data_IF_152788244725
#
_entry.id   IF_152788244725
#
_cell.length_a   1.000
_cell.length_b   1.000
_cell.length_c   1.000
_cell.angle_alpha   90.00
_cell.angle_beta   90.00
_cell.angle_gamma   90.00
#
_symmetry.space_group_name_H-M   'P 1'
#
loop_
_entity.id
_entity.type
_entity.pdbx_description
1 polymer ?
#
# COMPACT_ATOMS: atom_id res chain seq x y z
N UNK A 1 -10.90 -3.42 -20.40
CA UNK A 1 -10.56 -2.78 -19.25
C UNK A 1 -9.86 -1.15 -19.36
N UNK A 2 -9.06 -0.87 -20.46
CA UNK A 2 -8.69 0.41 -20.39
C UNK A 2 -9.51 1.65 -21.19
N UNK A 3 -10.68 1.16 -21.76
CA UNK A 3 -11.28 1.82 -22.44
C UNK A 3 -12.64 2.45 -21.01
N UNK A 4 -12.93 1.43 -20.62
CA UNK A 4 -14.15 1.44 -19.55
C UNK A 4 -13.59 1.98 -18.30
N UNK A 5 -12.42 2.07 -17.70
CA UNK A 5 -11.98 3.18 -16.68
C UNK A 5 -11.37 4.36 -16.90
N UNK A 6 -11.52 4.78 -18.36
CA UNK A 6 -11.17 5.94 -19.10
C UNK A 6 -13.13 6.66 -19.26
N UNK A 7 -13.98 5.83 -19.76
CA UNK A 7 -15.06 6.33 -19.78
C UNK A 7 -15.62 6.13 -18.27
N UNK A 8 -15.75 5.69 -17.32
CA UNK A 8 -15.74 6.27 -15.62
C UNK A 8 -15.21 7.48 -15.15
N UNK A 9 -14.20 7.66 -15.15
CA UNK A 9 -13.37 8.87 -15.00
C UNK A 9 -13.66 9.90 -15.61
N UNK A 10 -14.05 10.01 -16.87
CA UNK A 10 -14.59 11.45 -17.84
C UNK A 10 -16.38 11.46 -17.23
N UNK A 11 -16.87 10.35 -17.09
CA UNK A 11 -18.32 10.65 -16.54
C UNK A 11 -18.05 11.06 -14.82
N UNK A 12 -17.29 10.65 -13.91
CA UNK A 12 -17.27 11.27 -12.79
C UNK A 12 -16.57 12.64 -12.37
N UNK A 13 -15.75 12.84 -12.95
CA UNK A 13 -14.99 14.10 -12.94
C UNK A 13 -15.88 15.03 -13.27
N UNK A 14 -16.30 15.44 -14.01
CA UNK A 14 -17.59 16.47 -14.03
C UNK A 14 -18.73 16.71 -12.72
N UNK A 15 -19.18 15.48 -12.47
CA UNK A 15 -20.14 15.25 -11.25
C UNK A 15 -18.98 15.70 -9.84
N UNK A 16 -17.88 15.54 -9.65
CA UNK A 16 -17.11 15.94 -8.39
C UNK A 16 -16.99 17.59 -8.90
N UNK A 17 -16.62 18.01 -10.32
CA UNK A 17 -16.15 19.42 -9.94
C UNK A 17 -17.39 20.24 -10.05
N UNK A 18 -18.80 19.80 -10.33
CA UNK A 18 -19.85 20.32 -10.30
C UNK A 18 -20.52 20.61 -8.64
N UNK A 19 -20.48 19.49 -8.21
CA UNK A 19 -21.12 19.55 -6.56
C UNK A 19 -20.24 20.35 -6.08
N UNK A 20 -18.78 20.28 -5.56
CA UNK A 20 -17.83 20.96 -5.40
C UNK A 20 -18.01 22.89 -5.31
N UNK A 21 -18.61 22.78 -7.01
CA UNK A 21 -18.67 24.19 -7.15
C UNK A 21 -20.36 24.64 -6.57
N UNK A 22 -20.82 23.51 -6.35
CA UNK A 22 -22.18 24.02 -6.04
C UNK A 22 -22.13 24.36 -4.53
N UNK A 23 -21.54 22.78 -3.50
CA UNK A 23 -21.09 23.21 -2.30
C UNK A 23 -20.90 24.48 -1.94
N UNK A 24 -19.72 24.64 -2.72
CA UNK A 24 -18.77 26.22 -2.11
C UNK A 24 -20.12 27.78 -2.81
N UNK A 25 -20.97 27.58 -3.50
CA UNK A 25 -22.15 28.49 -4.09
C UNK A 25 -22.97 28.61 -2.59
N UNK A 26 -23.21 27.06 -2.18
CA UNK A 26 -23.98 26.88 -1.26
C UNK A 26 -23.61 28.20 0.14
N UNK A 27 -22.49 27.84 0.82
CA UNK A 27 -22.25 27.89 1.75
C UNK A 27 -21.67 29.43 1.62
N UNK A 28 -20.94 30.14 0.54
CA UNK A 28 -21.25 31.59 -0.01
C UNK A 28 -22.64 32.16 0.17
N UNK A 29 -23.90 31.64 0.15
CA UNK A 29 -25.04 32.37 0.23
C UNK A 29 -25.59 32.06 1.63
N UNK A 30 -24.75 31.58 2.65
CA UNK A 30 -25.57 31.31 3.76
C UNK A 30 -26.39 30.33 4.34
N UNK A 31 -25.81 29.11 3.29
CA UNK A 31 -26.36 28.25 3.78
C UNK A 31 -25.80 27.20 4.82
N UNK A 32 -26.52 27.07 5.87
CA UNK A 32 -25.77 25.99 7.19
C UNK A 32 -25.61 25.08 6.85
N UNK A 33 -25.17 24.05 7.83
CA UNK A 33 -24.57 22.67 7.80
C UNK A 33 -26.13 21.93 7.95
N UNK A 34 -26.98 22.10 8.36
CA UNK A 34 -28.37 21.62 8.53
C UNK A 34 -29.27 21.83 7.38
N UNK A 35 -28.78 22.66 6.49
CA UNK A 35 -29.45 22.57 4.93
C UNK A 35 -29.15 21.29 4.14
N UNK A 36 -30.55 20.61 4.13
CA UNK A 36 -30.55 19.64 3.13
C UNK A 36 -30.14 19.32 1.92
N UNK A 37 -30.09 20.56 1.62
CA UNK A 37 -29.59 20.99 -0.34
C UNK A 37 -27.79 20.44 -0.36
N UNK A 38 -27.28 21.11 0.89
CA UNK A 38 -25.83 20.96 0.91
C UNK A 38 -25.18 20.03 1.43
N UNK A 39 -26.31 19.31 2.35
CA UNK A 39 -25.69 17.38 2.62
C UNK A 39 -25.84 17.07 1.80
N UNK A 40 -26.55 16.89 0.31
CA UNK A 40 -26.97 15.94 -0.38
C UNK A 40 -25.85 16.04 -1.33
N UNK A 41 -25.43 17.73 -1.60
CA UNK A 41 -24.50 18.03 -3.08
C UNK A 41 -22.94 17.49 -2.29
N UNK A 42 -22.92 17.43 -0.84
CA UNK A 42 -21.86 17.14 0.08
C UNK A 42 -21.44 15.65 -0.22
N UNK A 43 -22.74 14.92 0.03
CA UNK A 43 -22.90 13.16 -0.20
C UNK A 43 -22.96 13.05 -1.44
N UNK A 44 -22.98 13.72 -2.71
CA UNK A 44 -22.82 13.63 -4.05
C UNK A 44 -21.25 13.70 -4.28
N UNK A 45 -20.68 14.73 -3.52
CA UNK A 45 -19.27 14.88 -4.26
C UNK A 45 -18.19 13.96 -3.07
N UNK A 46 -18.70 13.65 -1.60
CA UNK A 46 -17.90 12.46 -1.17
C UNK A 46 -17.92 10.72 -1.87
N UNK A 47 -19.64 10.42 -2.54
CA UNK A 47 -19.72 9.51 -3.32
C UNK A 47 -18.56 9.14 -4.52
N UNK A 48 -19.14 10.55 -5.43
CA UNK A 48 -18.11 10.21 -6.47
C UNK A 48 -16.49 10.66 -6.63
N UNK A 49 -15.84 10.77 -5.60
CA UNK A 49 -14.52 10.90 -5.04
C UNK A 49 -14.06 9.45 -4.21
N UNK A 50 -15.21 8.71 -3.80
CA UNK A 50 -15.04 7.20 -3.99
C UNK A 50 -14.94 6.41 -4.84
N UNK A 51 -16.04 6.78 -5.67
CA UNK A 51 -16.35 5.90 -7.04
C UNK A 51 -14.80 6.27 -7.90
N UNK A 52 -14.26 7.24 -7.92
CA UNK A 52 -13.08 8.06 -8.51
C UNK A 52 -11.79 7.36 -8.25
N UNK A 53 -11.52 7.48 -6.94
CA UNK A 53 -10.74 6.45 -6.25
C UNK A 53 -10.69 4.55 -6.11
N UNK A 54 -11.81 4.07 -6.07
CA UNK A 54 -11.81 2.97 -6.76
C UNK A 54 -11.84 2.54 -7.80
N UNK A 55 -11.73 3.26 -9.27
CA UNK A 55 -11.91 3.29 -10.10
C UNK A 55 -9.59 3.46 -10.74
N UNK A 56 -9.46 4.45 -10.05
CA UNK A 56 -7.90 4.63 -10.34
C UNK A 56 -7.23 3.02 -9.44
N UNK A 57 -7.85 2.98 -8.44
CA UNK A 57 -7.03 1.56 -7.76
C UNK A 57 -7.40 0.57 -8.69
N UNK A 58 -8.46 0.19 -9.26
CA UNK A 58 -8.95 -0.80 -10.09
C UNK A 58 -7.94 -0.62 -11.18
N UNK A 59 -7.17 0.50 -11.39
CA UNK A 59 -6.61 0.69 -12.90
C UNK A 59 -5.25 0.55 -12.76
N UNK A 60 -5.01 0.52 -11.21
CA UNK A 60 -3.33 0.35 -10.85
C UNK A 60 -3.04 -1.27 -10.82
N UNK A 61 -3.99 -1.79 -9.87
CA UNK A 61 -4.23 -3.56 -10.10
C UNK A 61 -4.31 -4.10 -11.35
N UNK A 62 -5.04 -3.53 -12.57
CA UNK A 62 -5.19 -4.03 -13.57
C UNK A 62 -4.29 -4.08 -15.15
N UNK A 63 -3.62 -3.26 -14.49
CA UNK A 63 -2.12 -2.52 -15.45
C UNK A 63 -1.11 -2.47 -15.04
N UNK A 64 -0.96 -3.47 -13.75
CA UNK A 64 0.35 -4.08 -13.80
C UNK A 64 1.46 -4.80 -14.64
N UNK A 65 2.48 -4.15 -15.51
CA UNK A 65 3.48 -4.57 -16.52
C UNK A 65 3.64 -5.73 -15.78
N UNK A 66 4.38 -6.74 -17.23
CA UNK A 66 5.51 -7.74 -16.48
C UNK A 66 6.60 -6.73 -16.24
N UNK A 67 7.27 -7.73 -15.50
CA UNK A 67 8.85 -6.82 -14.50
C UNK A 67 9.39 -6.45 -15.98
N UNK A 68 10.75 -5.53 -15.69
CA UNK A 68 11.48 -5.39 -16.49
C UNK A 68 12.48 -5.80 -15.13
N UNK A 69 12.90 -6.64 -15.63
CA UNK A 69 14.02 -7.44 -14.68
C UNK A 69 15.77 -6.63 -14.77
N UNK A 70 15.98 -6.70 -13.91
CA UNK A 70 17.75 -6.26 -14.38
C UNK A 70 18.29 -6.13 -12.79
N UNK A 71 20.00 -6.44 -12.74
CA UNK A 71 20.09 -6.57 -11.16
C UNK A 71 20.22 -5.74 -10.41
N UNK A 72 20.10 -5.65 -9.69
CA UNK A 72 19.43 -4.39 -8.50
C UNK A 72 20.45 -5.00 -7.16
N UNK A 73 21.06 -3.83 -6.46
CA UNK A 73 21.69 -4.44 -5.54
C UNK A 73 20.25 -4.12 -3.86
N UNK A 74 20.77 -4.96 -2.89
CA UNK A 74 19.99 -4.90 -1.98
C UNK A 74 20.19 -4.07 -0.74
N UNK A 75 21.85 -3.68 -0.90
CA UNK A 75 21.97 -2.23 -0.28
C UNK A 75 21.58 -1.14 -0.40
N UNK A 76 21.46 -1.15 -2.14
CA UNK A 76 21.13 0.45 -2.47
C UNK A 76 19.62 0.53 -2.68
N UNK A 77 18.89 -0.58 -2.70
CA UNK A 77 17.49 -0.55 -2.72
C UNK A 77 16.87 -0.04 -1.60
N UNK A 78 17.63 -0.95 -0.41
CA UNK A 78 17.07 -0.59 0.72
C UNK A 78 18.05 0.58 1.65
N UNK A 79 18.67 1.16 0.70
CA UNK A 79 19.48 2.63 1.37
C UNK A 79 18.44 4.07 0.85
N UNK A 80 17.83 3.81 -0.41
CA UNK A 80 16.98 4.47 -0.98
C UNK A 80 15.57 5.10 -0.46
N UNK A 81 15.48 3.57 0.21
CA UNK A 81 13.45 3.29 1.01
C UNK A 81 14.03 3.99 2.32
N UNK A 82 14.94 3.90 3.15
CA UNK A 82 15.40 3.91 3.90
C UNK A 82 15.19 5.71 4.11
N UNK A 83 15.87 6.45 3.20
CA UNK A 83 15.61 7.85 3.05
C UNK A 83 14.24 8.13 3.49
N UNK A 84 13.31 7.83 2.68
CA UNK A 84 12.06 8.28 2.81
C UNK A 84 11.23 8.37 3.81
N UNK A 85 12.24 7.39 5.26
CA UNK A 85 10.86 7.00 6.73
C UNK A 85 12.25 7.77 7.49
N UNK A 86 12.84 8.61 6.89
CA UNK A 86 13.64 8.99 8.17
C UNK A 86 13.09 10.40 8.97
N UNK A 87 12.08 10.87 8.56
CA UNK A 87 11.23 12.07 8.77
C UNK A 87 10.31 11.18 9.87
N UNK A 88 10.12 9.81 10.05
CA UNK A 88 8.93 9.61 10.58
C UNK A 88 9.38 9.53 12.34
N UNK A 89 8.15 9.63 12.96
CA UNK A 89 8.02 9.08 14.60
C UNK A 89 8.47 7.48 14.91
N UNK A 90 8.27 6.50 13.60
CA UNK A 90 8.31 5.49 13.89
C UNK A 90 9.86 4.99 13.72
N UNK A 91 10.38 4.06 14.55
CA UNK A 91 11.94 3.61 14.21
C UNK A 91 12.01 2.88 13.70
N UNK A 92 12.49 2.77 12.36
CA UNK A 92 13.10 1.97 11.28
C UNK A 92 14.09 1.12 11.33
N UNK A 93 14.81 -0.39 11.78
CA UNK A 93 15.34 -0.91 11.80
C UNK A 93 15.86 -1.52 10.77
N UNK A 94 17.46 -1.46 10.28
CA UNK A 94 17.29 -2.01 8.84
C UNK A 94 18.68 -3.12 8.69
N UNK A 95 17.88 -4.50 9.28
CA UNK A 95 19.26 -5.70 9.93
C UNK A 95 19.53 -6.44 8.15
N UNK A 96 20.27 -6.17 7.32
CA UNK A 96 20.89 -6.69 6.06
C UNK A 96 21.98 -7.28 6.16
N UNK A 97 21.96 -8.50 5.75
CA UNK A 97 22.79 -9.75 6.23
C UNK A 97 23.60 -9.34 5.21
N UNK A 98 23.77 -9.03 3.39
CA UNK A 98 24.55 -9.07 2.74
C UNK A 98 24.48 -7.84 1.55
N UNK A 99 24.51 -6.62 2.09
CA UNK A 99 24.52 -5.49 1.09
C UNK A 99 24.67 -5.61 -0.36
N UNK A 100 25.73 -6.28 -0.90
CA UNK A 100 26.18 -6.75 -1.60
C UNK A 100 25.36 -7.70 -2.57
N UNK A 101 24.34 -8.05 -2.17
CA UNK A 101 23.54 -9.34 -3.22
C UNK A 101 22.76 -8.84 -4.00
N UNK A 102 22.99 -9.23 -4.72
CA UNK A 102 22.50 -8.85 -6.33
C UNK A 102 21.11 -9.61 -6.64
N UNK A 103 19.84 -8.91 -7.14
CA UNK A 103 18.82 -9.59 -7.18
C UNK A 103 18.53 -9.37 -8.41
N UNK A 104 17.78 -10.16 -9.50
CA UNK A 104 17.06 -10.07 -10.70
C UNK A 104 15.48 -9.99 -10.41
N UNK A 105 15.20 -8.29 -10.61
CA UNK A 105 14.18 -7.75 -10.35
C UNK A 105 13.95 -6.31 -10.65
N UNK A 106 12.18 -6.08 -11.23
CA UNK A 106 12.23 -4.61 -11.35
C UNK A 106 12.18 -3.77 -10.30
N UNK A 107 13.12 -2.88 -10.20
CA UNK A 107 13.47 -2.06 -9.00
C UNK A 107 12.32 -1.00 -8.83
N UNK A 108 11.76 -0.34 -9.47
CA UNK A 108 10.34 0.54 -9.16
C UNK A 108 9.60 -0.39 -8.31
N UNK A 109 8.46 -1.65 -9.19
CA UNK A 109 7.64 -2.60 -8.41
C UNK A 109 8.41 -3.09 -6.94
N UNK A 110 9.63 -3.12 -6.99
CA UNK A 110 9.81 -3.71 -5.45
C UNK A 110 9.87 -2.54 -4.66
N UNK A 111 10.24 -1.59 -5.16
CA UNK A 111 10.22 -0.11 -4.48
C UNK A 111 8.83 0.04 -3.87
N UNK A 112 7.83 0.05 -4.78
CA UNK A 112 6.43 -0.46 -4.54
C UNK A 112 5.88 -0.55 -3.43
N UNK A 113 6.58 -2.39 -3.56
CA UNK A 113 6.63 -3.11 -2.32
C UNK A 113 6.59 -2.78 -1.04
N UNK A 114 8.25 -2.36 -0.99
CA UNK A 114 8.94 -2.17 -0.21
C UNK A 114 8.22 -0.88 0.65
N UNK A 115 7.66 -0.16 0.21
CA UNK A 115 6.73 1.47 0.13
C UNK A 115 5.66 0.72 1.20
N UNK A 116 4.90 0.12 0.54
CA UNK A 116 3.26 -0.36 0.74
C UNK A 116 3.76 -1.25 2.32
N UNK A 117 4.28 -2.10 2.07
CA UNK A 117 4.45 -2.72 3.62
C UNK A 117 5.18 -2.24 4.66
N UNK A 118 5.88 -1.06 4.51
CA UNK A 118 7.05 -0.02 5.62
C UNK A 118 5.72 1.04 6.24
N UNK A 119 5.10 1.42 5.06
CA UNK A 119 3.62 2.23 5.33
C UNK A 119 2.87 1.24 5.97
N UNK A 120 2.35 0.43 5.86
CA UNK A 120 1.43 -0.56 6.40
C UNK A 120 1.40 -0.54 7.84
N UNK A 121 3.00 -1.00 8.31
CA UNK A 121 3.79 -1.73 9.45
C UNK A 121 3.83 -0.03 10.30
N UNK A 122 4.64 1.02 9.48
CA UNK A 122 4.15 2.14 10.69
C UNK A 122 3.12 2.46 10.95
N UNK A 123 2.17 2.69 9.93
CA UNK A 123 0.65 2.84 10.73
C UNK A 123 0.16 2.20 11.71
N UNK A 124 0.47 0.62 11.69
CA UNK A 124 0.16 0.09 12.63
C UNK A 124 1.04 0.34 13.66
N UNK A 125 1.87 0.87 14.10
CA UNK A 125 2.57 0.99 14.99
C UNK A 125 2.21 2.62 15.89
N UNK A 126 1.59 2.99 15.02
CA UNK A 126 1.19 4.86 15.48
C UNK A 126 0.73 5.11 17.08
N UNK A 127 0.05 3.83 17.45
CA UNK A 127 -0.50 3.87 18.94
C UNK A 127 0.27 3.69 20.10
N UNK A 128 1.76 3.32 19.42
CA UNK A 128 2.09 2.21 20.51
C UNK A 128 3.16 3.20 21.24
N UNK A 129 3.70 3.52 22.36
CA UNK A 129 4.66 4.12 23.20
C UNK A 129 6.07 3.89 22.48
N UNK A 130 6.46 2.86 21.99
CA UNK A 130 7.89 2.70 20.82
C UNK A 130 7.46 2.27 19.73
N UNK A 131 7.08 3.02 18.74
CA UNK A 131 6.92 2.24 17.44
C UNK A 131 7.85 2.17 16.82
N UNK A 132 8.21 0.75 16.54
CA UNK A 132 9.17 0.18 15.78
C UNK A 132 8.61 -1.06 14.54
N UNK A 133 9.62 -1.02 13.47
CA UNK A 133 9.34 -1.84 12.46
C UNK A 133 10.78 -2.13 12.13
N UNK A 134 11.02 -3.35 11.71
CA UNK A 134 12.02 -3.77 11.91
C UNK A 134 12.13 -4.68 10.22
N UNK A 135 13.04 -3.92 9.27
CA UNK A 135 13.59 -4.68 8.18
C UNK A 135 14.71 -6.09 8.37
N UNK A 136 14.49 -6.96 8.37
CA UNK A 136 15.53 -8.04 8.25
C UNK A 136 15.62 -8.55 6.48
N UNK A 137 16.71 -8.88 6.31
CA UNK A 137 17.13 -9.84 4.71
C UNK A 137 17.59 -11.25 5.47
N UNK A 138 17.42 -12.07 4.33
CA UNK A 138 18.40 -13.28 4.56
C UNK A 138 18.42 -14.10 3.29
N UNK A 139 19.87 -14.70 2.74
CA UNK A 139 19.79 -15.59 1.76
C UNK A 139 20.19 -16.68 2.05
N UNK A 140 19.20 -18.29 1.80
CA UNK A 140 19.74 -19.10 1.62
C UNK A 140 20.40 -19.72 0.56
N UNK A 141 21.64 -20.22 0.69
CA UNK A 141 22.49 -20.07 -0.67
C UNK A 141 21.94 -21.43 -1.16
N UNK A 142 22.06 -22.42 -0.17
CA UNK A 142 21.52 -23.95 -0.58
C UNK A 142 20.27 -23.74 -2.00
N UNK A 143 19.01 -22.98 -1.41
CA UNK A 143 17.96 -23.29 -1.93
C UNK A 143 17.71 -22.15 -2.95
N UNK A 144 18.70 -21.52 -3.24
CA UNK A 144 19.39 -19.72 -3.98
C UNK A 144 17.83 -18.65 -3.86
N UNK A 145 17.18 -18.94 -2.22
CA UNK A 145 16.01 -18.24 -1.93
C UNK A 145 16.40 -16.98 -1.15
N UNK A 146 16.23 -16.05 -1.77
CA UNK A 146 16.21 -14.72 -0.97
C UNK A 146 14.74 -14.47 -0.16
N UNK A 147 15.14 -13.92 1.65
CA UNK A 147 14.32 -13.35 1.86
C UNK A 147 14.31 -12.14 2.88
N UNK A 148 13.21 -11.37 2.63
CA UNK A 148 13.15 -10.01 3.34
C UNK A 148 11.79 -10.44 4.58
N UNK A 149 12.25 -9.79 5.36
CA UNK A 149 11.42 -9.58 6.36
C UNK A 149 10.66 -7.81 6.46
N UNK A 150 9.20 -8.05 7.00
CA UNK A 150 8.93 -6.38 7.94
C UNK A 150 8.13 -6.72 8.80
N UNK A 151 8.92 -6.68 10.06
CA UNK A 151 8.01 -6.43 11.56
C UNK A 151 7.97 -5.77 11.75
N UNK A 152 6.24 -5.18 12.66
CA UNK A 152 5.98 -3.81 12.90
C UNK A 152 5.56 -4.65 14.94
N UNK A 153 5.76 -3.85 15.66
CA UNK A 153 5.28 -3.83 17.16
C UNK A 153 3.85 -3.61 17.01
N UNK A 154 3.46 -3.11 16.50
CA UNK A 154 2.03 -2.73 16.17
C UNK A 154 0.80 -3.66 16.78
N UNK A 155 -0.39 -2.90 16.43
CA UNK A 155 -2.19 -3.84 16.85
C UNK A 155 -1.88 -5.11 16.51
N UNK A 156 -1.46 -5.92 15.58
CA UNK A 156 -1.62 -7.26 14.50
C UNK A 156 -2.84 -7.00 14.11
N UNK A 157 -3.07 -7.78 13.78
CA UNK A 157 -4.05 -8.71 12.36
C UNK A 157 -4.87 -9.53 13.50
N UNK A 158 -6.21 -8.84 13.40
CA UNK A 158 -7.78 -9.86 13.67
C UNK A 158 -7.52 -11.61 12.94
N UNK A 159 -7.01 -12.80 13.74
CA UNK A 159 -7.45 -14.01 13.21
C UNK A 159 -8.06 -14.30 11.92
N UNK A 160 -9.66 -13.70 12.34
CA UNK A 160 -10.61 -13.90 11.17
C UNK A 160 -10.34 -12.95 10.19
N UNK A 161 -9.28 -12.18 10.07
CA UNK A 161 -9.04 -11.30 8.82
C UNK A 161 -7.85 -11.52 8.11
N UNK A 162 -6.75 -12.23 8.90
CA UNK A 162 -5.56 -12.79 7.90
C UNK A 162 -5.86 -13.26 6.79
N UNK A 163 -6.52 -13.66 6.17
CA UNK A 163 -6.72 -14.53 4.97
C UNK A 163 -7.35 -14.28 4.41
N UNK A 164 -7.94 -12.91 4.43
CA UNK A 164 -8.64 -11.21 3.61
C UNK A 164 -7.65 -10.31 3.12
N UNK A 165 -6.49 -10.37 3.77
CA UNK A 165 -5.83 -9.02 3.56
C UNK A 165 -5.16 -8.94 2.38
N UNK A 166 -5.14 -10.06 1.70
CA UNK A 166 -4.31 -9.73 0.14
C UNK A 166 -5.54 -9.91 -0.93
N UNK A 167 -7.24 -9.94 0.09
CA UNK A 167 -8.31 -9.77 -1.74
C UNK A 167 -8.13 -8.15 -1.50
N UNK A 168 -8.15 -8.13 -2.75
CA UNK A 168 -8.13 -6.68 -3.23
C UNK A 168 -9.60 -5.93 -3.00
N UNK A 169 -9.33 -4.85 -2.59
CA UNK A 169 -10.35 -3.51 -1.73
C UNK A 169 -10.66 -4.43 -0.43
N UNK A 170 -10.35 -5.05 0.23
CA UNK A 170 -10.49 -5.40 1.65
C UNK A 170 -9.45 -4.54 2.26
N UNK A 171 -10.22 -3.97 3.03
CA UNK A 171 -9.67 -2.62 4.27
C UNK A 171 -10.57 -2.67 5.52
N UNK A 172 -9.60 -2.61 6.85
CA UNK A 172 -10.10 -2.34 7.82
C UNK A 172 -9.75 -1.46 8.41
N UNK A 173 -9.32 -0.25 7.61
CA UNK A 173 -8.60 1.28 8.13
C UNK A 173 -9.92 2.22 6.81
N UNK A 174 -10.37 3.06 7.74
CA UNK A 174 -11.55 4.14 7.04
C UNK A 174 -11.15 4.70 6.13
N UNK A 175 -9.59 4.65 6.00
CA UNK A 175 -9.02 5.94 4.47
C UNK A 175 -8.44 4.71 3.66
N UNK A 176 -8.83 3.67 4.11
CA UNK A 176 -7.31 2.14 3.14
C UNK A 176 -8.32 2.05 1.92
N UNK A 177 -7.15 2.30 0.35
CA UNK A 177 -7.75 1.35 -0.27
C UNK A 177 -8.19 0.27 -0.62
N UNK A 178 -7.43 -0.64 0.33
CA UNK A 178 -7.51 -1.88 0.37
C UNK A 178 -6.70 -2.74 -0.78
N UNK A 179 -5.89 -2.24 -1.11
CA UNK A 179 -5.04 -2.68 -2.85
C UNK A 179 -3.45 -2.63 -2.10
N UNK A 180 -2.84 -2.18 -1.39
CA UNK A 180 -1.65 -2.24 -1.01
C UNK A 180 -1.52 -3.84 -1.26
N UNK A 181 -1.59 -4.84 -0.07
CA UNK A 181 -1.23 -5.96 0.15
C UNK A 181 -1.48 -6.40 -1.49
N UNK A 182 -2.70 -6.68 -1.63
CA UNK A 182 -2.96 -7.18 -3.43
C UNK A 182 -1.74 -6.89 -4.00
N UNK A 183 -1.67 -6.03 -4.48
CA UNK A 183 -0.70 -5.13 -5.51
C UNK A 183 0.66 -5.83 -4.94
N UNK A 184 0.97 -5.70 -3.72
CA UNK A 184 2.50 -6.58 -3.18
C UNK A 184 2.55 -7.70 -3.70
N UNK A 185 1.84 -8.88 -3.58
CA UNK A 185 1.14 -10.18 -3.89
C UNK A 185 1.32 -10.30 -5.27
N UNK A 186 0.47 -9.22 -6.00
CA UNK A 186 1.00 -9.85 -7.37
C UNK A 186 1.88 -8.67 -8.34
N UNK A 187 2.88 -8.37 -7.43
CA UNK A 187 4.14 -8.00 -8.08
C UNK A 187 5.27 -9.62 -7.80
N UNK A 188 5.04 -9.85 -6.55
CA UNK A 188 5.76 -10.65 -6.06
C UNK A 188 5.86 -12.17 -6.70
N UNK A 189 4.43 -11.99 -7.38
CA UNK A 189 4.29 -13.48 -8.20
C UNK A 189 4.43 -13.43 -9.51
N UNK A 190 4.36 -11.89 -9.92
CA UNK A 190 5.15 -11.97 -11.72
C UNK A 190 6.72 -12.07 -11.44
N UNK A 191 7.50 -11.68 -9.88
CA UNK A 191 8.63 -11.69 -9.28
C UNK A 191 8.95 -13.55 -9.65
N UNK A 192 8.24 -14.49 -9.32
CA UNK A 192 8.74 -15.21 -8.99
C UNK A 192 8.49 -16.00 -8.18
N UNK A 193 7.99 -15.07 -6.71
CA UNK A 193 7.98 -14.79 -5.63
C UNK A 193 6.74 -15.20 -4.71
N UNK A 194 6.70 -14.99 -3.42
CA UNK A 194 5.39 -15.05 -2.57
C UNK A 194 5.68 -14.05 -1.62
N UNK A 195 4.60 -13.65 -0.59
CA UNK A 195 5.02 -13.13 0.44
C UNK A 195 3.59 -13.74 1.54
N UNK A 196 3.90 -13.61 2.67
CA UNK A 196 3.86 -14.54 3.50
C UNK A 196 3.32 -13.36 4.45
N UNK A 197 2.31 -13.53 5.81
CA UNK A 197 2.31 -13.30 7.48
C UNK A 197 2.07 -13.53 8.01
N UNK A 198 2.70 -13.46 9.24
CA UNK A 198 2.60 -14.13 10.67
C UNK A 198 2.14 -13.22 11.59
N UNK A 199 0.95 -12.93 12.35
CA UNK A 199 0.51 -11.79 13.56
C UNK A 199 -0.27 -12.02 14.36
N UNK A 200 -0.13 -11.84 15.50
CA UNK A 200 -0.79 -11.80 16.86
C UNK A 200 -1.25 -10.38 16.85
N UNK A 201 -2.63 -10.19 17.31
CA UNK A 201 -3.43 -9.44 18.16
C UNK A 201 -2.63 -8.39 19.32
N UNK A 202 -2.39 -7.26 18.82
CA UNK A 202 -1.81 -6.61 20.24
C UNK A 202 -0.07 -7.16 20.43
N UNK A 203 0.31 -7.55 19.24
CA UNK A 203 1.76 -8.21 19.33
C UNK A 203 2.20 -7.89 18.12
N UNK A 204 1.63 -7.40 17.38
CA UNK A 204 2.21 -6.65 15.82
C UNK A 204 1.95 -7.97 15.08
N UNK A 205 2.88 -7.56 13.27
CA UNK A 205 2.68 -8.84 12.09
C UNK A 205 4.55 -8.42 11.64
N UNK A 206 4.87 -9.47 10.96
CA UNK A 206 5.43 -9.75 10.58
C UNK A 206 5.25 -10.44 8.90
N UNK A 207 5.38 -9.60 7.94
CA UNK A 207 5.18 -9.65 6.23
C UNK A 207 6.52 -10.10 5.76
N UNK A 208 6.35 -11.49 5.14
CA UNK A 208 7.77 -12.03 5.12
C UNK A 208 8.16 -12.30 3.43
N UNK A 209 8.63 -11.91 2.79
CA UNK A 209 8.67 -11.84 0.90
C UNK A 209 9.76 -13.14 0.81
N UNK A 210 9.82 -13.71 0.05
CA UNK A 210 10.79 -14.75 -0.97
C UNK A 210 10.83 -14.54 -2.39
N UNK A 211 11.74 -14.52 -2.84
CA UNK A 211 12.75 -14.46 -4.32
C UNK A 211 13.86 -15.58 -4.15
N UNK A 212 12.98 -15.82 -5.29
CA UNK A 212 14.10 -16.91 -6.39
C UNK A 212 15.05 -16.48 -6.86
N UNK A 213 16.04 -16.61 -5.99
CA UNK A 213 18.01 -15.57 -6.99
C UNK A 213 18.10 -16.63 -8.39
N UNK A 214 18.44 -16.14 -9.02
CA UNK A 214 18.73 -16.86 -10.28
C UNK A 214 20.12 -16.54 -11.18
#
# INVERSE_FOLDING_TARGET
VRVLTHEIMNSITPIISLSDTLCERAIQQGMDEENLMLQGLETIHRRSNGLMNFVENYRKLSRLSSPVLAPVRVGELLGDIKKLFLSSKVHYIYKVEDENQMLMIDRSQMEQVLINLLKNAGEACMEQENPEVVVETSYQAEKHIFRLSVTDNGCGILPNVVDKIFIPFFTTKPTGSGIGLSLCKQILTLHGGSIRVSSEEGKGSCFTLKLVVK
#
